data_IF_692028133536
#
_entry.id   IF_692028133536
#
_cell.length_a   1.000
_cell.length_b   1.000
_cell.length_c   1.000
_cell.angle_alpha   90.00
_cell.angle_beta   90.00
_cell.angle_gamma   90.00
#
_symmetry.space_group_name_H-M   'P 1'
#
loop_
_entity.id
_entity.type
_entity.pdbx_description
1 polymer ?
#
# COMPACT_ATOMS: atom_id res chain seq x y z
N UNK A 1 4.92 -4.91 -13.53
CA UNK A 1 6.41 -4.84 -13.29
C UNK A 1 6.48 -6.69 -13.30
N UNK A 2 6.98 -7.21 -14.24
CA UNK A 2 7.49 -8.34 -13.98
C UNK A 2 8.94 -8.55 -13.10
N UNK A 3 8.31 -9.35 -12.08
CA UNK A 3 9.76 -9.45 -11.29
C UNK A 3 10.12 -10.93 -11.45
N UNK A 4 9.47 -11.34 -12.87
CA UNK A 4 10.25 -13.21 -12.52
C UNK A 4 11.73 -13.27 -12.86
N UNK A 5 12.47 -12.72 -13.24
CA UNK A 5 13.40 -12.34 -13.58
C UNK A 5 14.48 -11.61 -12.14
N UNK A 6 14.63 -11.02 -11.03
CA UNK A 6 14.60 -10.83 -10.00
C UNK A 6 14.74 -11.87 -8.89
N UNK A 7 16.23 -12.51 -8.51
CA UNK A 7 16.37 -13.78 -7.94
C UNK A 7 15.06 -13.75 -6.40
N UNK A 8 15.54 -12.11 -5.84
CA UNK A 8 14.75 -11.54 -4.62
C UNK A 8 13.50 -11.05 -4.57
N UNK A 9 12.86 -11.21 -5.80
CA UNK A 9 11.34 -10.84 -5.58
C UNK A 9 10.66 -11.69 -4.62
N UNK A 10 9.86 -10.79 -3.82
CA UNK A 10 8.53 -11.81 -2.91
C UNK A 10 7.71 -12.33 -3.46
N UNK A 11 7.53 -11.43 -4.86
CA UNK A 11 6.41 -12.26 -5.44
C UNK A 11 6.76 -11.74 -7.26
N UNK A 12 6.07 -12.81 -8.50
CA UNK A 12 6.48 -12.65 -9.38
C UNK A 12 6.05 -11.05 -10.24
N UNK A 13 5.14 -10.80 -9.19
CA UNK A 13 4.40 -9.63 -10.52
C UNK A 13 4.29 -8.47 -9.26
N UNK A 14 4.82 -7.17 -9.56
CA UNK A 14 4.58 -6.03 -8.57
C UNK A 14 3.99 -4.86 -9.76
N UNK A 15 2.98 -4.61 -9.37
CA UNK A 15 2.32 -3.20 -9.97
C UNK A 15 2.47 -2.03 -9.10
N UNK A 16 3.06 -1.29 -10.01
CA UNK A 16 3.28 0.24 -9.57
C UNK A 16 2.58 0.83 -10.90
N UNK A 17 1.92 1.55 -10.42
CA UNK A 17 0.74 2.48 -11.19
C UNK A 17 0.69 3.99 -10.44
N UNK A 18 1.19 4.97 -11.20
CA UNK A 18 1.11 5.86 -10.62
C UNK A 18 -0.75 6.62 -10.91
N UNK A 19 -1.33 5.58 -10.46
CA UNK A 19 -2.97 5.86 -10.89
C UNK A 19 -3.49 6.56 -9.62
N UNK A 20 -3.36 8.17 -10.94
CA UNK A 20 -4.05 9.42 -10.11
C UNK A 20 -5.77 9.09 -9.97
N UNK A 21 -6.34 8.18 -10.57
CA UNK A 21 -8.01 7.91 -10.55
C UNK A 21 -8.38 6.42 -9.81
N UNK A 22 -9.20 6.77 -9.49
CA UNK A 22 -10.09 4.83 -9.44
C UNK A 22 -10.41 4.52 -10.47
N UNK A 23 -10.46 5.16 -11.75
CA UNK A 23 -10.75 4.70 -13.20
C UNK A 23 -9.40 3.66 -13.33
N UNK A 24 -8.34 4.35 -13.67
CA UNK A 24 -7.08 3.42 -13.82
C UNK A 24 -6.26 2.49 -13.15
N UNK A 25 -7.02 2.71 -11.16
CA UNK A 25 -6.96 1.06 -10.85
C UNK A 25 -7.63 -0.08 -11.09
N UNK A 26 -8.87 0.11 -11.57
CA UNK A 26 -10.05 -0.40 -12.14
C UNK A 26 -9.35 -0.88 -13.11
N UNK A 27 -8.79 -0.37 -14.36
CA UNK A 27 -8.10 -0.68 -15.65
C UNK A 27 -7.13 -2.04 -14.88
N UNK A 28 -6.36 -1.55 -14.21
CA UNK A 28 -5.00 -2.56 -13.46
C UNK A 28 -5.56 -3.33 -13.37
N UNK A 29 -6.34 -3.40 -12.10
CA UNK A 29 -7.18 -4.66 -11.41
C UNK A 29 -7.77 -5.31 -12.66
N UNK A 30 -8.24 -5.32 -13.37
CA UNK A 30 -8.91 -5.64 -14.60
C UNK A 30 -7.95 -6.83 -15.48
N UNK A 31 -6.23 -6.32 -15.63
CA UNK A 31 -5.54 -6.88 -16.14
C UNK A 31 -5.00 -8.37 -15.29
N UNK A 32 -5.58 -8.77 -14.23
CA UNK A 32 -5.27 -9.78 -14.20
C UNK A 32 -6.53 -10.26 -13.60
N UNK A 33 -6.13 -12.33 -14.06
CA UNK A 33 -7.16 -12.66 -14.29
C UNK A 33 -7.31 -13.55 -12.07
N UNK A 34 -8.49 -13.91 -11.64
CA UNK A 34 -8.86 -14.34 -10.36
C UNK A 34 -9.93 -15.92 -10.69
N UNK A 35 -9.51 -16.95 -9.86
CA UNK A 35 -10.13 -17.86 -9.86
C UNK A 35 -11.49 -17.75 -9.00
N UNK A 36 -12.51 -17.73 -9.53
CA UNK A 36 -13.47 -17.57 -9.12
C UNK A 36 -14.72 -18.89 -9.37
N UNK A 37 -15.99 -19.31 -8.60
CA UNK A 37 -16.37 -19.80 -8.53
C UNK A 37 -16.66 -20.75 -7.09
N UNK A 38 -17.93 -22.16 -7.40
CA UNK A 38 -17.80 -22.55 -8.26
C UNK A 38 -18.91 -22.18 -9.24
N UNK A 39 -18.97 -22.51 -10.68
CA UNK A 39 -20.03 -21.76 -11.59
C UNK A 39 -21.34 -23.24 -11.22
N UNK A 40 -22.37 -22.67 -12.10
CA UNK A 40 -23.48 -23.65 -11.83
C UNK A 40 -23.25 -25.06 -12.20
N UNK A 41 -22.06 -25.50 -12.94
CA UNK A 41 -21.62 -26.90 -13.35
C UNK A 41 -20.64 -27.63 -12.06
N UNK A 42 -20.21 -26.34 -10.92
CA UNK A 42 -19.52 -27.20 -9.88
C UNK A 42 -17.77 -26.56 -10.46
N UNK A 43 -17.47 -25.70 -11.63
CA UNK A 43 -15.96 -25.52 -11.93
C UNK A 43 -15.25 -24.61 -11.37
N UNK A 44 -14.28 -24.05 -11.51
CA UNK A 44 -13.96 -23.15 -11.04
C UNK A 44 -13.42 -22.32 -12.15
N UNK A 45 -13.15 -21.43 -12.34
CA UNK A 45 -13.33 -20.19 -13.47
C UNK A 45 -12.61 -19.30 -13.28
N UNK A 46 -11.64 -18.54 -14.46
CA UNK A 46 -10.97 -17.33 -14.06
C UNK A 46 -11.59 -16.06 -14.82
N UNK A 47 -11.61 -14.92 -14.30
CA UNK A 47 -12.13 -13.58 -14.31
C UNK A 47 -11.41 -13.03 -14.05
N UNK A 48 -11.67 -11.51 -15.10
CA UNK A 48 -10.66 -10.37 -14.77
C UNK A 48 -10.90 -9.98 -13.08
N UNK A 49 -9.93 -9.23 -12.38
CA UNK A 49 -10.06 -9.09 -10.80
C UNK A 49 -11.46 -7.83 -10.98
N UNK A 50 -11.89 -7.79 -9.98
CA UNK A 50 -12.36 -6.73 -9.63
C UNK A 50 -11.29 -5.52 -8.10
N UNK A 51 -11.60 -4.70 -8.36
CA UNK A 51 -11.15 -3.68 -6.65
C UNK A 51 -11.36 -4.21 -6.19
N UNK A 52 -12.65 -5.21 -5.33
CA UNK A 52 -12.69 -5.52 -4.58
C UNK A 52 -11.87 -6.80 -4.28
N UNK A 53 -11.61 -7.61 -5.29
CA UNK A 53 -10.70 -8.68 -5.05
C UNK A 53 -9.64 -9.23 -4.12
N UNK A 54 -8.98 -9.51 -3.26
CA UNK A 54 -8.09 -9.72 -2.84
C UNK A 54 -6.72 -9.98 -3.39
N UNK A 55 -5.68 -9.42 -3.72
CA UNK A 55 -4.16 -9.83 -4.42
C UNK A 55 -4.42 -11.14 -3.82
N UNK A 56 -3.63 -12.05 -4.83
CA UNK A 56 -3.40 -13.36 -5.20
C UNK A 56 -2.07 -13.25 -4.11
N UNK A 57 -2.43 -14.40 -2.78
CA UNK A 57 -0.74 -14.50 -1.97
C UNK A 57 0.02 -15.21 -3.11
N UNK A 58 1.37 -14.63 -2.38
CA UNK A 58 2.31 -15.26 -3.49
C UNK A 58 2.65 -16.68 -2.50
N UNK A 59 1.97 -17.04 -1.95
CA UNK A 59 2.97 -18.41 -0.90
C UNK A 59 1.61 -18.88 -0.48
N UNK A 60 1.11 -20.57 -0.93
CA UNK A 60 0.10 -21.14 -0.62
C UNK A 60 -0.07 -21.88 0.54
N UNK A 61 0.72 -21.27 2.01
CA UNK A 61 1.14 -21.32 2.93
C UNK A 61 1.94 -21.20 3.90
N UNK A 62 1.80 -20.28 5.30
CA UNK A 62 3.04 -20.28 6.04
C UNK A 62 3.90 -20.73 6.38
N UNK A 63 4.32 -22.33 6.16
CA UNK A 63 5.48 -22.89 5.43
C UNK A 63 5.96 -22.14 4.67
N UNK A 64 5.54 -22.72 3.54
CA UNK A 64 6.23 -22.39 2.07
C UNK A 64 7.01 -20.71 2.19
N UNK A 65 6.41 -19.72 2.58
CA UNK A 65 6.65 -18.34 2.86
C UNK A 65 7.79 -18.14 4.07
N UNK A 66 8.04 -19.14 5.05
CA UNK A 66 8.74 -18.96 5.89
C UNK A 66 10.40 -20.00 5.31
N UNK A 67 10.01 -20.89 4.32
CA UNK A 67 10.92 -21.88 3.63
C UNK A 67 11.55 -20.47 2.53
N UNK A 68 10.75 -19.87 1.61
CA UNK A 68 11.52 -19.50 0.59
C UNK A 68 12.17 -17.55 1.25
N UNK A 69 12.09 -17.31 2.73
CA UNK A 69 12.35 -16.07 3.16
C UNK A 69 13.61 -16.82 4.35
N UNK A 70 14.41 -17.87 4.75
CA UNK A 70 14.89 -18.11 5.27
C UNK A 70 14.49 -17.88 6.90
N UNK A 71 13.67 -18.66 6.87
CA UNK A 71 12.26 -19.06 7.87
C UNK A 71 11.72 -17.55 8.67
N UNK A 72 11.97 -16.35 8.01
CA UNK A 72 11.13 -15.21 8.40
C UNK A 72 9.84 -15.40 7.38
N UNK A 73 8.74 -14.62 8.03
CA UNK A 73 7.51 -14.64 7.65
C UNK A 73 6.96 -13.08 7.40
N UNK A 74 7.10 -13.03 5.58
CA UNK A 74 7.00 -11.35 5.14
C UNK A 74 5.37 -11.30 5.91
N UNK A 75 5.03 -9.92 6.46
CA UNK A 75 3.82 -9.43 6.48
C UNK A 75 2.79 -9.22 5.52
N UNK A 76 1.43 -9.10 5.83
CA UNK A 76 1.13 -8.45 5.35
C UNK A 76 0.90 -6.82 4.70
N UNK A 77 1.13 -6.18 3.36
CA UNK A 77 1.80 -4.77 3.57
C UNK A 77 0.16 -4.14 3.26
N UNK A 78 -0.65 -4.64 2.86
CA UNK A 78 -1.92 -3.96 2.09
C UNK A 78 -2.23 -3.13 3.26
N UNK A 79 -2.08 -2.73 4.25
CA UNK A 79 -2.15 -1.90 5.66
C UNK A 79 -1.69 -1.49 6.47
N UNK A 80 -0.69 -1.64 5.87
CA UNK A 80 1.04 -1.10 6.27
C UNK A 80 1.30 0.46 6.52
N UNK A 81 0.91 1.13 6.10
CA UNK A 81 0.93 2.78 5.83
C UNK A 81 0.30 2.81 7.47
N UNK A 82 -0.91 2.26 7.90
CA UNK A 82 -1.38 2.42 8.97
C UNK A 82 -1.47 1.82 9.95
N UNK A 83 0.01 0.73 9.87
CA UNK A 83 0.18 -0.22 11.24
C UNK A 83 1.37 0.23 11.60
N UNK A 84 1.96 1.49 11.17
CA UNK A 84 3.40 1.74 11.61
C UNK A 84 3.59 3.57 11.57
N UNK A 85 3.67 3.87 13.07
CA UNK A 85 3.80 5.49 13.32
C UNK A 85 4.94 6.10 11.81
N UNK A 86 4.84 7.00 11.50
CA UNK A 86 5.07 8.04 10.55
C UNK A 86 4.82 7.02 9.39
N UNK A 87 3.69 6.09 9.11
CA UNK A 87 3.02 5.98 8.00
C UNK A 87 4.09 5.74 6.52
N UNK A 88 4.12 6.30 5.49
CA UNK A 88 4.29 6.51 4.48
C UNK A 88 5.63 6.87 4.97
N UNK A 89 6.29 8.04 5.39
CA UNK A 89 7.89 8.10 5.67
C UNK A 89 8.56 7.69 5.97
N UNK A 90 7.68 6.40 7.07
CA UNK A 90 9.05 5.41 7.73
C UNK A 90 9.09 4.40 6.51
N UNK A 91 7.44 3.79 5.70
CA UNK A 91 7.82 2.79 4.47
C UNK A 91 8.69 3.86 3.61
N UNK A 92 8.65 4.48 3.07
CA UNK A 92 9.76 5.79 2.37
C UNK A 92 11.46 5.04 2.54
N UNK A 93 11.63 5.65 4.40
CA UNK A 93 12.46 5.75 4.54
C UNK A 93 13.18 4.29 5.09
N UNK A 94 12.47 3.30 5.33
CA UNK A 94 12.64 2.03 5.28
C UNK A 94 13.47 1.41 4.37
N UNK A 95 12.52 1.51 2.78
CA UNK A 95 12.74 0.90 1.40
C UNK A 95 14.43 2.01 1.14
N UNK A 96 14.85 3.04 1.26
CA UNK A 96 16.36 3.98 1.32
C UNK A 96 17.06 3.61 2.12
N UNK A 97 16.63 2.88 3.35
CA UNK A 97 17.67 3.17 4.35
C UNK A 97 18.31 1.52 4.60
N UNK A 98 18.46 0.90 3.34
CA UNK A 98 19.42 -0.56 3.26
C UNK A 98 20.52 0.19 2.74
N UNK A 99 21.82 -0.07 4.21
CA UNK A 99 23.27 0.69 4.27
C UNK A 99 24.00 -0.91 4.42
N UNK A 100 25.52 -0.59 4.16
CA UNK A 100 26.52 -1.26 4.35
C UNK A 100 26.51 -1.18 6.58
N UNK A 101 26.54 -2.49 6.93
CA UNK A 101 26.59 -2.23 8.56
C UNK A 101 28.15 -1.32 9.07
N UNK A 102 27.58 -0.85 9.82
CA UNK A 102 28.83 0.07 10.31
C UNK A 102 30.11 -0.54 11.24
N UNK A 103 31.33 -0.56 11.39
CA UNK A 103 32.18 -1.17 11.96
C UNK A 103 31.96 -1.69 13.44
N UNK A 104 31.80 -2.76 13.94
CA UNK A 104 32.03 -3.38 14.81
C UNK A 104 30.25 -3.81 15.35
N UNK A 105 29.17 -3.60 13.98
CA UNK A 105 27.95 -3.70 14.36
C UNK A 105 28.30 -5.64 13.57
N UNK A 106 27.62 -6.26 14.18
CA UNK A 106 27.43 -7.67 13.65
C UNK A 106 26.26 -8.01 13.12
N UNK A 107 25.67 -8.31 11.43
CA UNK A 107 24.25 -8.41 11.06
C UNK A 107 24.38 -9.91 11.88
N UNK A 108 22.93 -10.41 11.73
CA UNK A 108 22.31 -11.68 11.90
C UNK A 108 22.92 -12.73 10.59
N UNK A 109 22.54 -13.50 10.49
CA UNK A 109 22.71 -14.63 9.38
C UNK A 109 21.59 -14.49 8.30
N UNK A 110 21.32 -14.42 7.54
CA UNK A 110 20.11 -14.02 6.81
C UNK A 110 19.78 -12.62 7.28
N UNK A 111 19.92 -11.90 7.92
CA UNK A 111 19.52 -10.34 7.98
C UNK A 111 20.56 -9.57 7.11
N UNK A 112 19.63 -8.11 7.33
CA UNK A 112 20.16 -6.97 5.87
C UNK A 112 20.17 -5.68 7.24
N UNK A 113 20.96 -5.03 6.74
CA UNK A 113 21.09 -3.85 7.95
C UNK A 113 19.97 -2.77 7.34
N UNK A 114 19.81 -2.17 8.02
CA UNK A 114 18.71 -0.71 8.07
C UNK A 114 18.80 -0.15 8.76
N UNK A 115 19.05 1.23 8.83
CA UNK A 115 19.27 2.11 9.62
C UNK A 115 17.76 2.40 10.14
N UNK A 116 16.82 2.11 9.27
CA UNK A 116 14.99 2.33 9.92
C UNK A 116 14.37 1.51 10.70
N UNK A 117 15.22 0.31 10.68
CA UNK A 117 14.50 -0.54 11.35
C UNK A 117 14.91 -1.02 12.77
N UNK A 118 13.94 -1.31 13.30
CA UNK A 118 14.08 -1.31 14.72
C UNK A 118 15.31 -2.13 15.30
N UNK A 119 15.99 -2.34 15.90
CA UNK A 119 17.05 -3.33 16.05
C UNK A 119 17.84 -3.05 14.63
N UNK A 120 17.73 -2.06 13.92
CA UNK A 120 18.93 -1.79 12.72
C UNK A 120 19.05 -3.17 12.10
N UNK A 121 18.22 -4.00 11.78
CA UNK A 121 18.04 -5.51 11.03
C UNK A 121 17.01 -5.92 10.33
N UNK A 122 17.03 -6.04 9.49
CA UNK A 122 15.13 -6.58 8.76
C UNK A 122 16.08 -8.17 7.94
N UNK A 123 14.98 -9.16 7.83
CA UNK A 123 15.28 -9.96 7.36
C UNK A 123 14.62 -10.05 5.59
N UNK A 124 14.47 -9.11 5.41
CA UNK A 124 13.92 -8.72 4.07
C UNK A 124 15.12 -8.15 3.51
N UNK A 125 15.45 -8.74 2.19
CA UNK A 125 16.88 -7.80 1.55
C UNK A 125 16.37 -6.79 0.77
N UNK A 126 17.20 -6.36 0.05
CA UNK A 126 17.03 -4.73 -0.39
C UNK A 126 15.86 -4.83 -2.03
N UNK A 127 14.39 -4.68 -1.87
CA UNK A 127 13.56 -4.86 -2.78
C UNK A 127 13.83 -4.20 -4.16
N UNK A 128 14.19 -2.75 -3.87
CA UNK A 128 14.71 -1.81 -4.83
C UNK A 128 16.08 -1.14 -5.29
N UNK A 129 16.28 -1.60 -6.18
CA UNK A 129 17.40 -1.20 -6.94
C UNK A 129 17.46 -0.26 -7.78
N UNK A 130 18.48 1.06 -8.30
CA UNK A 130 18.31 1.61 -9.32
C UNK A 130 18.42 0.82 -10.75
N UNK A 131 17.35 1.17 -11.41
CA UNK A 131 17.34 0.57 -12.81
C UNK A 131 16.69 -0.97 -12.99
N UNK A 132 15.91 -1.25 -11.91
CA UNK A 132 15.62 -2.70 -11.56
C UNK A 132 14.40 -2.85 -12.48
N UNK A 133 13.57 -1.50 -12.64
CA UNK A 133 12.79 -1.18 -13.67
C UNK A 133 12.66 -0.62 -14.74
N UNK A 134 11.58 -0.74 -15.80
CA UNK A 134 11.89 0.42 -16.95
C UNK A 134 10.30 0.84 -16.97
N UNK A 135 9.87 2.49 -16.70
CA UNK A 135 8.67 2.59 -17.26
C UNK A 135 8.51 2.84 -18.89
N UNK A 136 7.55 2.74 -19.87
CA UNK A 136 7.10 2.87 -21.03
C UNK A 136 7.10 4.57 -21.18
N UNK A 137 7.06 5.09 -20.30
CA UNK A 137 6.93 6.60 -20.35
C UNK A 137 7.90 7.60 -20.47
N UNK A 138 9.25 6.79 -20.03
CA UNK A 138 10.35 7.11 -19.61
C UNK A 138 10.77 8.09 -18.38
N UNK A 139 9.82 7.64 -17.43
CA UNK A 139 9.87 8.14 -16.00
C UNK A 139 11.20 8.00 -15.56
N UNK A 140 12.19 8.27 -14.67
CA UNK A 140 13.56 7.68 -14.09
C UNK A 140 13.13 7.07 -13.24
N UNK A 141 14.24 5.35 -13.40
CA UNK A 141 14.26 4.82 -12.67
C UNK A 141 14.96 4.06 -11.45
N UNK A 142 15.46 5.55 -10.91
CA UNK A 142 16.19 5.44 -10.01
C UNK A 142 15.00 4.59 -8.58
N UNK A 143 16.06 4.55 -7.63
CA UNK A 143 15.58 3.66 -6.17
C UNK A 143 14.25 4.61 -5.83
N UNK A 144 14.69 5.91 -5.54
CA UNK A 144 14.57 7.22 -5.32
C UNK A 144 12.60 7.25 -5.36
N UNK A 145 12.82 7.35 -6.94
CA UNK A 145 11.18 7.56 -7.74
C UNK A 145 10.42 5.92 -7.14
N UNK A 146 11.06 5.10 -8.03
CA UNK A 146 10.57 3.36 -7.44
C UNK A 146 10.10 3.08 -6.28
N UNK A 147 10.58 4.05 -5.41
CA UNK A 147 10.26 4.15 -3.81
C UNK A 147 8.91 4.84 -2.99
N UNK A 148 9.11 6.07 -3.59
CA UNK A 148 7.95 7.17 -3.70
C UNK A 148 6.71 5.99 -4.54
N UNK A 149 6.93 5.76 -5.54
CA UNK A 149 5.51 4.67 -6.51
C UNK A 149 5.14 3.81 -5.24
N UNK A 150 5.97 2.58 -5.06
CA UNK A 150 5.70 1.86 -3.93
C UNK A 150 5.06 2.74 -3.04
N UNK A 151 5.44 3.17 -2.40
CA UNK A 151 4.96 3.95 -0.98
C UNK A 151 3.80 4.60 -1.46
N UNK A 152 3.45 5.18 -2.23
CA UNK A 152 2.10 5.78 -3.11
C UNK A 152 0.68 4.93 -3.30
N UNK A 153 1.68 3.68 -3.84
CA UNK A 153 0.61 2.65 -4.03
C UNK A 153 0.20 2.03 -2.78
N UNK A 154 1.14 1.54 -1.59
CA UNK A 154 0.68 1.27 0.01
C UNK A 154 -0.53 1.84 0.27
N UNK A 155 -0.25 3.13 0.39
CA UNK A 155 -0.95 4.61 1.04
C UNK A 155 -2.12 4.19 -0.02
N UNK A 156 -2.35 4.05 -1.15
CA UNK A 156 -3.83 3.87 -1.28
C UNK A 156 -4.54 2.37 -1.27
N UNK A 157 -3.55 1.21 -1.21
CA UNK A 157 -3.95 0.04 -1.06
C UNK A 157 -4.78 0.13 0.59
N UNK A 158 -4.05 0.71 1.42
CA UNK A 158 -4.56 0.88 2.58
C UNK A 158 -5.94 2.13 2.84
N UNK A 159 -6.02 3.00 2.02
CA UNK A 159 -7.33 3.47 2.18
C UNK A 159 -7.71 3.88 0.57
N UNK A 160 -8.14 3.56 -0.10
CA UNK A 160 -8.51 3.50 -1.26
C UNK A 160 -9.46 4.46 -1.13
N UNK A 161 -10.62 4.76 -0.44
CA UNK A 161 -11.21 5.79 -0.29
C UNK A 161 -11.45 7.23 0.32
N UNK A 162 -9.70 7.05 0.31
CA UNK A 162 -9.54 8.49 1.11
C UNK A 162 -10.06 9.90 0.72
N UNK A 163 -9.55 10.23 -0.70
CA UNK A 163 -10.50 11.35 -1.46
C UNK A 163 -11.80 11.65 -1.62
N UNK A 164 -12.68 10.37 -1.41
CA UNK A 164 -14.12 10.27 -1.57
C UNK A 164 -13.86 10.92 -0.30
N UNK A 165 -14.06 10.18 1.04
CA UNK A 165 -13.67 10.46 2.42
C UNK A 165 -13.62 11.77 3.10
N UNK A 166 -12.63 12.75 2.44
CA UNK A 166 -11.88 14.16 2.47
C UNK A 166 -13.29 15.11 1.82
N UNK A 167 -13.11 14.74 0.27
CA UNK A 167 -14.46 15.67 0.22
C UNK A 167 -15.92 15.67 0.34
N UNK A 168 -16.48 14.47 0.73
CA UNK A 168 -17.23 14.02 1.80
C UNK A 168 -17.60 14.85 3.56
N UNK A 169 -16.49 14.55 4.15
CA UNK A 169 -16.07 15.74 5.05
C UNK A 169 -16.09 17.30 4.86
N UNK A 170 -15.45 17.72 4.20
CA UNK A 170 -15.50 19.02 4.11
C UNK A 170 -17.28 19.59 3.42
N UNK A 171 -18.14 18.58 2.67
CA UNK A 171 -19.49 19.12 2.35
C UNK A 171 -19.99 18.75 3.93
N UNK A 172 -19.95 18.13 4.69
CA UNK A 172 -20.67 17.58 6.10
C UNK A 172 -19.91 19.18 7.22
N UNK A 173 -19.01 19.03 7.08
CA UNK A 173 -18.63 20.40 7.47
C UNK A 173 -18.96 21.84 7.49
N UNK A 174 -19.30 21.91 6.14
CA UNK A 174 -20.22 23.28 5.62
C UNK A 174 -21.57 23.08 6.19
N UNK A 175 -22.24 21.72 5.92
CA UNK A 175 -23.42 21.64 6.31
C UNK A 175 -24.00 22.10 8.19
N UNK A 176 -22.78 21.62 8.61
CA UNK A 176 -22.78 21.65 10.03
C UNK A 176 -22.32 23.48 10.44
N UNK A 177 -21.64 23.53 9.39
CA UNK A 177 -21.80 25.44 10.03
C UNK A 177 -22.75 26.13 9.52
N UNK A 178 -23.38 26.08 8.25
CA UNK A 178 -25.00 26.29 7.91
C UNK A 178 -26.06 26.15 9.07
N UNK A 179 -26.16 24.88 9.36
CA UNK A 179 -27.25 24.07 10.60
C UNK A 179 -26.66 25.10 11.86
N UNK A 180 -25.65 24.70 12.01
CA UNK A 180 -25.70 25.53 13.34
C UNK A 180 -26.03 27.28 13.49
N UNK A 181 -26.01 27.50 12.41
CA UNK A 181 -25.75 29.24 12.23
C UNK A 181 -27.80 29.33 12.66
N UNK A 182 -27.89 28.68 11.30
CA UNK A 182 -29.24 28.73 11.49
C UNK A 182 -30.44 28.76 12.91
N UNK A 183 -29.72 26.91 13.45
CA UNK A 183 -30.05 27.00 15.19
C UNK A 183 -29.71 27.69 15.84
N UNK A 184 -28.72 28.85 15.39
CA UNK A 184 -28.27 29.93 16.64
C UNK A 184 -29.58 31.07 16.50
N UNK A 185 -29.60 31.36 15.00
CA UNK A 185 -30.82 32.63 15.12
C UNK A 185 -32.36 31.97 15.40
N UNK A 186 -32.19 30.74 15.49
CA UNK A 186 -33.97 30.78 15.44
C UNK A 186 -33.94 30.73 17.12
N UNK A 187 -32.99 29.87 17.61
CA UNK A 187 -32.87 30.36 19.11
C UNK A 187 -32.89 31.67 19.90
N UNK A 188 -31.71 32.53 19.03
CA UNK A 188 -32.00 34.06 19.51
C UNK A 188 -33.45 34.45 19.27
N UNK A 189 -33.96 34.38 18.27
CA UNK A 189 -35.20 34.71 18.12
C UNK A 189 -36.45 34.33 18.86
N UNK A 190 -36.81 32.57 19.12
CA UNK A 190 -37.43 32.28 20.43
C UNK A 190 -37.07 32.96 21.68
N UNK A 191 -36.09 33.17 22.22
CA UNK A 191 -35.56 33.25 23.61
C UNK A 191 -35.62 34.60 23.86
N UNK A 192 -35.33 35.54 22.69
CA UNK A 192 -35.97 37.49 22.82
C UNK A 192 -37.56 37.29 23.15
N UNK A 193 -38.13 36.30 23.02
CA UNK A 193 -39.86 36.78 23.63
C UNK A 193 -39.79 35.97 25.29
N UNK A 194 -39.07 35.29 25.32
CA UNK A 194 -38.78 35.16 27.13
C UNK A 194 -38.37 36.23 27.79
N UNK A 195 -37.65 37.12 27.45
CA UNK A 195 -37.01 38.01 28.51
C UNK A 195 -37.47 39.36 28.06
#
# INVERSE_FOLDING_TARGET
IDLTEIDAAVCDYFIISNANSNTQVKAIAAEYDVLDGPNDEGEMFERPARPADRFVNPYLNDNEARANNNGAYPPDLSVITKARKYGEDYIYNLLMGYEEAPEGLEVGNGMYYNKWMAGNQIAMPAPILDGSVDYDDGTDTNAKQLSEDVVTFLKWSAEPELEVRKNMGIKVILFFLILGTVVYLAKNRLWREVH
#
